data_IF_950407593930
#
_entry.id   IF_950407593930
#
_cell.length_a   1.000
_cell.length_b   1.000
_cell.length_c   1.000
_cell.angle_alpha   90.00
_cell.angle_beta   90.00
_cell.angle_gamma   90.00
#
_symmetry.space_group_name_H-M   'P 1'
#
loop_
_entity.id
_entity.type
_entity.pdbx_description
1 polymer ?
#
# COMPACT_ATOMS: atom_id res chain seq x y z
N UNK A 1 -21.49 -0.45 9.96
CA UNK A 1 -20.32 -1.47 10.24
C UNK A 1 -19.22 -1.00 9.36
N UNK A 2 -18.01 -1.09 9.51
CA UNK A 2 -16.56 -1.17 8.45
C UNK A 2 -16.38 -2.22 8.24
N UNK A 3 -16.05 -2.15 7.12
CA UNK A 3 -15.77 -3.71 6.19
C UNK A 3 -14.48 -4.17 6.60
N UNK A 4 -14.14 -4.84 7.07
CA UNK A 4 -13.05 -5.57 6.93
C UNK A 4 -12.20 -6.09 5.75
N UNK A 5 -11.21 -5.34 5.06
CA UNK A 5 -10.32 -6.15 4.04
C UNK A 5 -9.68 -7.50 4.66
N UNK A 6 -9.61 -8.93 4.26
CA UNK A 6 -8.49 -9.89 5.01
C UNK A 6 -7.66 -10.04 3.56
N UNK A 7 -6.56 -9.91 4.04
CA UNK A 7 -5.03 -10.41 3.23
C UNK A 7 -4.80 -11.71 3.87
N UNK A 8 -4.82 -13.15 2.62
CA UNK A 8 -4.01 -14.13 2.73
C UNK A 8 -2.68 -14.34 2.47
N UNK A 9 -1.51 -14.41 3.35
CA UNK A 9 -0.38 -14.46 3.30
C UNK A 9 0.27 -15.90 3.05
N UNK A 10 0.75 -16.60 2.45
CA UNK A 10 1.48 -17.57 2.20
C UNK A 10 3.07 -17.23 2.20
N UNK A 11 3.83 -18.37 3.55
CA UNK A 11 5.11 -18.08 3.34
C UNK A 11 5.63 -19.13 2.64
N UNK A 12 7.18 -18.60 2.49
CA UNK A 12 8.13 -19.62 1.53
C UNK A 12 8.42 -20.93 2.20
N UNK A 13 8.78 -20.79 3.36
CA UNK A 13 9.27 -21.77 4.60
C UNK A 13 8.48 -21.75 5.95
N UNK A 14 8.72 -22.41 6.66
CA UNK A 14 8.37 -22.81 8.14
C UNK A 14 9.51 -21.67 9.12
N UNK A 15 10.35 -21.31 8.31
CA UNK A 15 11.43 -20.65 9.45
C UNK A 15 11.17 -18.76 9.35
N UNK A 16 10.86 -18.89 8.10
CA UNK A 16 10.16 -17.33 8.06
C UNK A 16 8.89 -17.15 9.04
N UNK A 17 8.42 -18.09 9.33
CA UNK A 17 7.02 -18.09 10.12
C UNK A 17 7.40 -18.30 11.54
N UNK A 18 8.15 -19.03 12.17
CA UNK A 18 8.78 -18.74 13.18
C UNK A 18 9.44 -17.19 13.44
N UNK A 19 9.85 -17.04 12.66
CA UNK A 19 11.27 -15.52 12.91
C UNK A 19 10.06 -14.89 13.57
N UNK A 20 8.79 -14.86 12.65
CA UNK A 20 8.01 -13.51 12.62
C UNK A 20 7.01 -13.54 13.88
N UNK A 21 6.52 -14.55 14.41
CA UNK A 21 5.99 -15.36 15.62
C UNK A 21 7.13 -14.56 16.78
N UNK A 22 8.60 -14.87 16.66
CA UNK A 22 9.44 -14.54 17.60
C UNK A 22 9.31 -12.75 17.90
N UNK A 23 9.61 -12.62 16.65
CA UNK A 23 9.84 -11.04 16.18
C UNK A 23 8.45 -10.27 16.91
N UNK A 24 7.23 -10.44 16.71
CA UNK A 24 6.11 -10.25 17.06
C UNK A 24 5.40 -10.21 18.49
N UNK A 25 5.80 -11.64 19.36
CA UNK A 25 6.15 -11.67 20.71
C UNK A 25 7.20 -10.94 21.41
N UNK A 26 8.27 -10.58 21.00
CA UNK A 26 9.42 -9.77 21.23
C UNK A 26 8.71 -8.21 21.44
N UNK A 27 7.96 -7.95 20.76
CA UNK A 27 7.10 -6.39 20.80
C UNK A 27 5.92 -6.23 21.78
N UNK A 28 5.51 -7.61 22.28
CA UNK A 28 4.44 -7.76 22.73
C UNK A 28 2.74 -7.43 21.86
N UNK A 29 3.29 -7.93 20.65
CA UNK A 29 1.94 -7.65 19.33
C UNK A 29 1.60 -9.11 19.14
N UNK A 30 0.15 -9.31 18.53
CA UNK A 30 -0.28 -10.33 17.66
C UNK A 30 0.69 -10.40 16.43
N UNK A 31 0.91 -11.49 15.34
CA UNK A 31 1.43 -11.33 14.14
C UNK A 31 0.85 -10.66 13.33
N UNK A 32 -0.66 -10.58 13.20
CA UNK A 32 -1.64 -10.10 12.04
C UNK A 32 -1.21 -8.41 12.76
N UNK A 33 -1.01 -8.17 13.91
CA UNK A 33 -0.27 -6.37 13.95
C UNK A 33 0.82 -6.47 13.36
N UNK A 34 1.92 -7.18 14.08
CA UNK A 34 3.01 -6.77 13.40
C UNK A 34 3.40 -6.97 11.99
N UNK A 35 2.64 -7.91 11.22
CA UNK A 35 2.60 -8.00 10.08
C UNK A 35 2.09 -6.92 9.13
N UNK A 36 1.01 -6.09 9.37
CA UNK A 36 0.37 -5.15 9.08
C UNK A 36 1.22 -4.03 8.91
N UNK A 37 1.65 -3.36 10.56
CA UNK A 37 2.42 -2.47 10.55
C UNK A 37 3.82 -2.79 9.43
N UNK A 38 4.42 -4.05 9.87
CA UNK A 38 5.88 -4.06 8.80
C UNK A 38 5.24 -3.94 7.06
N UNK A 39 4.07 -3.97 6.55
CA UNK A 39 3.64 -3.51 5.06
C UNK A 39 3.53 -2.17 5.36
N UNK A 40 2.59 -1.81 6.47
CA UNK A 40 2.42 -0.48 6.12
C UNK A 40 4.16 0.74 6.07
N UNK A 41 4.76 0.27 6.94
CA UNK A 41 6.09 0.98 6.92
C UNK A 41 6.97 0.80 5.99
N UNK A 42 6.86 -0.45 5.44
CA UNK A 42 7.27 -0.75 4.00
C UNK A 42 6.26 0.13 2.76
N UNK A 43 5.43 -0.19 2.60
CA UNK A 43 4.65 0.95 1.78
C UNK A 43 4.94 2.31 1.95
N UNK A 44 4.68 2.89 2.95
CA UNK A 44 5.18 4.48 3.54
C UNK A 44 6.78 4.28 3.08
N UNK A 45 7.84 3.54 2.93
CA UNK A 45 9.23 3.59 2.46
C UNK A 45 8.90 3.68 1.24
N UNK A 46 8.26 3.01 0.56
CA UNK A 46 8.44 2.52 -0.84
C UNK A 46 7.74 3.81 -1.67
N UNK A 47 7.06 4.81 -1.21
CA UNK A 47 6.26 5.85 -1.86
C UNK A 47 4.75 5.66 -1.57
N UNK A 48 4.37 4.15 -1.35
CA UNK A 48 2.93 3.22 -1.78
C UNK A 48 2.02 4.21 -1.31
N UNK A 49 2.47 4.62 -0.18
CA UNK A 49 1.38 4.96 1.06
C UNK A 49 1.74 6.81 1.50
N UNK A 50 1.29 7.20 1.63
CA UNK A 50 1.70 8.98 2.40
C UNK A 50 1.54 9.11 3.48
N UNK A 51 2.63 8.69 4.54
CA UNK A 51 2.55 8.83 6.05
C UNK A 51 1.57 10.15 6.63
N UNK A 52 1.23 10.76 6.23
CA UNK A 52 0.24 11.51 6.16
C UNK A 52 -0.69 12.66 5.13
N UNK A 53 -2.15 12.58 5.68
CA UNK A 53 -3.28 13.55 4.83
C UNK A 53 -3.71 13.10 3.46
N UNK A 54 -4.45 12.21 3.60
CA UNK A 54 -5.13 10.98 2.05
C UNK A 54 -5.68 11.90 1.30
N UNK A 55 -5.97 12.88 1.52
CA UNK A 55 -6.53 14.10 0.24
C UNK A 55 -5.58 15.07 -0.59
N UNK A 56 -4.32 15.84 0.05
CA UNK A 56 -3.38 16.51 -0.64
C UNK A 56 -2.43 16.14 -0.98
N UNK A 57 -2.43 14.60 -0.88
CA UNK A 57 -1.05 13.98 -1.36
C UNK A 57 -1.76 13.17 -2.82
N UNK A 58 -2.98 12.85 -3.04
CA UNK A 58 -3.44 12.08 -3.82
C UNK A 58 -3.12 12.70 -4.78
N UNK A 59 -3.39 13.97 -4.93
CA UNK A 59 -3.23 15.27 -6.21
C UNK A 59 -2.31 14.97 -6.92
N UNK A 60 -1.06 14.97 -5.74
CA UNK A 60 0.50 15.09 -5.96
C UNK A 60 1.08 13.85 -6.30
N UNK A 61 0.62 12.51 -6.23
CA UNK A 61 1.09 11.18 -6.50
C UNK A 61 0.48 11.34 -8.30
N UNK A 62 -0.88 11.62 -8.21
CA UNK A 62 -1.55 11.19 -9.47
C UNK A 62 -0.68 12.05 -10.80
N UNK A 63 -0.44 13.35 -10.38
CA UNK A 63 0.38 14.23 -11.38
C UNK A 63 1.75 13.71 -11.45
N UNK A 64 2.51 12.86 -10.30
CA UNK A 64 3.65 12.15 -11.00
C UNK A 64 3.62 10.87 -11.61
N UNK A 65 2.73 10.01 -11.67
CA UNK A 65 1.90 9.17 -12.36
C UNK A 65 2.17 9.63 -13.99
N UNK A 66 1.39 10.91 -14.07
CA UNK A 66 1.39 11.17 -15.11
C UNK A 66 2.59 11.88 -15.96
N UNK A 67 3.24 12.45 -15.24
CA UNK A 67 4.64 12.96 -15.64
C UNK A 67 5.17 11.82 -15.95
N UNK A 68 5.24 10.47 -15.20
CA UNK A 68 6.52 9.11 -15.87
C UNK A 68 5.15 8.56 -17.27
N UNK A 69 4.06 8.67 -17.41
CA UNK A 69 3.85 8.17 -18.42
C UNK A 69 4.11 9.12 -20.03
N UNK A 70 4.39 10.14 -19.67
CA UNK A 70 4.59 11.94 -20.64
C UNK A 70 6.01 10.80 -20.82
N UNK A 71 6.81 10.45 -20.04
CA UNK A 71 8.40 10.05 -19.93
C UNK A 71 8.38 8.70 -20.92
N UNK A 72 7.19 8.18 -20.56
CA UNK A 72 7.51 6.87 -20.77
C UNK A 72 7.15 6.45 -22.48
N UNK A 73 5.76 8.03 -23.28
CA UNK A 73 5.51 7.93 -24.09
C UNK A 73 4.16 7.88 -24.08
N UNK A 74 3.46 8.25 -25.47
CA UNK A 74 2.17 9.25 -25.45
C UNK A 74 1.27 7.75 -25.51
N UNK A 75 0.75 7.25 -24.26
CA UNK A 75 -1.08 6.54 -24.06
C UNK A 75 -1.63 7.46 -23.66
N UNK A 76 -2.56 7.54 -24.18
CA UNK A 76 -3.60 8.28 -23.41
C UNK A 76 -4.68 8.15 -22.94
N UNK A 77 -5.09 8.79 -22.07
CA UNK A 77 -5.89 9.56 -20.87
C UNK A 77 -5.28 9.34 -19.28
N UNK A 78 -5.28 10.45 -18.55
CA UNK A 78 -4.24 11.10 -17.80
C UNK A 78 -5.43 10.25 -16.14
N UNK A 79 -4.75 9.60 -15.10
CA UNK A 79 -4.72 8.60 -14.45
C UNK A 79 -5.61 9.31 -13.22
N UNK A 80 -5.99 10.60 -13.10
CA UNK A 80 -6.83 11.27 -12.74
C UNK A 80 -8.00 11.08 -13.21
N UNK A 81 -8.49 11.14 -14.38
CA UNK A 81 -9.66 10.99 -15.22
C UNK A 81 -10.33 9.50 -15.14
N UNK A 82 -9.88 8.58 -15.18
CA UNK A 82 -9.78 7.42 -14.88
C UNK A 82 -10.29 7.17 -13.47
N UNK A 83 -9.58 7.63 -12.99
CA UNK A 83 -10.50 7.57 -11.33
C UNK A 83 -11.52 8.16 -11.07
N UNK A 84 -11.70 9.69 -11.43
CA UNK A 84 -13.07 10.33 -11.50
C UNK A 84 -14.17 9.33 -12.05
N UNK A 85 -13.94 8.94 -13.33
CA UNK A 85 -14.26 8.14 -14.31
C UNK A 85 -15.22 6.64 -13.52
N UNK A 86 -14.25 6.08 -12.53
CA UNK A 86 -14.74 4.91 -11.99
C UNK A 86 -15.45 5.46 -10.70
N UNK A 87 -15.48 6.71 -9.77
CA UNK A 87 -16.14 7.05 -9.09
C UNK A 87 -17.56 7.57 -9.06
N UNK A 88 -18.26 7.75 -10.39
CA UNK A 88 -19.27 8.37 -11.13
C UNK A 88 -20.36 6.98 -11.12
N UNK A 89 -19.88 5.77 -11.24
CA UNK A 89 -20.45 4.48 -11.26
C UNK A 89 -20.82 4.27 -9.88
#
# INVERSE_FOLDING_TARGET
MTSKARLGLYLKDDETKKQIKVAAAKRGMTVTVYCAQAIEERLTRDGERSAGDEDRNRTAFLSRMDKLRQEIGSIGVFTAELVEEGRRR
#
